data_IF_097306481707
#
_entry.id   IF_097306481707
#
_cell.length_a   1.000
_cell.length_b   1.000
_cell.length_c   1.000
_cell.angle_alpha   90.00
_cell.angle_beta   90.00
_cell.angle_gamma   90.00
#
_symmetry.space_group_name_H-M   'P 1'
#
loop_
_entity.id
_entity.type
_entity.pdbx_description
1 polymer ?
#
# COMPACT_ATOMS: atom_id res chain seq x y z
N UNK A 1 5.10 9.80 -7.25
CA UNK A 1 3.50 10.89 -6.81
C UNK A 1 2.32 9.83 -6.35
N UNK A 2 1.80 9.15 -7.77
CA UNK A 2 0.42 8.90 -7.87
C UNK A 2 -0.18 7.77 -6.68
N UNK A 3 0.90 6.73 -6.15
CA UNK A 3 0.74 5.78 -5.23
C UNK A 3 0.68 6.59 -4.27
N UNK A 4 2.02 7.11 -3.91
CA UNK A 4 1.88 7.83 -2.57
C UNK A 4 0.50 8.84 -2.43
N UNK A 5 0.08 9.77 -2.78
CA UNK A 5 -0.76 10.48 -2.15
C UNK A 5 -2.22 9.43 -2.56
N UNK A 6 -2.58 8.07 -3.26
CA UNK A 6 -3.79 7.36 -3.13
C UNK A 6 -3.53 6.99 -1.84
N UNK A 7 -2.28 6.36 -1.56
CA UNK A 7 -2.28 6.02 -0.08
C UNK A 7 -2.79 6.81 1.20
N UNK A 8 -2.41 7.91 0.81
CA UNK A 8 -2.53 9.16 1.52
C UNK A 8 -4.23 9.68 1.61
N UNK A 9 -4.95 9.36 1.05
CA UNK A 9 -6.48 9.71 0.27
C UNK A 9 -6.69 8.53 1.01
N UNK A 10 -6.78 7.56 1.24
CA UNK A 10 -7.28 6.19 1.71
C UNK A 10 -7.49 6.41 3.37
N UNK A 11 -6.41 6.75 3.58
CA UNK A 11 -5.50 6.93 5.46
C UNK A 11 -7.14 7.57 6.17
N UNK A 12 -7.70 7.81 5.15
CA UNK A 12 -9.40 8.27 6.23
C UNK A 12 -10.03 7.54 6.39
N UNK A 13 -10.08 6.18 5.72
CA UNK A 13 -10.91 4.71 6.30
C UNK A 13 -9.77 4.13 7.44
N UNK A 14 -10.04 3.37 8.68
CA UNK A 14 -9.81 3.23 9.77
C UNK A 14 -9.60 1.97 8.98
N UNK A 15 -8.32 1.55 9.01
CA UNK A 15 -7.72 0.40 8.63
C UNK A 15 -7.42 -0.03 7.17
N UNK A 16 -8.28 0.50 6.31
CA UNK A 16 -8.03 0.55 5.39
C UNK A 16 -7.03 0.40 4.44
N UNK A 17 -5.87 1.70 4.70
CA UNK A 17 -4.86 1.85 3.78
C UNK A 17 -3.97 1.02 4.34
N UNK A 18 -3.80 0.83 5.52
CA UNK A 18 -2.54 0.12 6.14
C UNK A 18 -3.17 -1.66 6.01
N UNK A 19 -4.02 -1.79 5.86
CA UNK A 19 -4.81 -3.59 5.52
C UNK A 19 -4.45 -3.48 3.92
N UNK A 20 -4.42 -2.85 3.18
CA UNK A 20 -4.03 -3.01 1.64
C UNK A 20 -2.30 -2.86 1.52
N UNK A 21 -1.90 -1.52 2.36
CA UNK A 21 -0.16 -1.65 2.42
C UNK A 21 0.29 -2.97 2.57
N UNK A 22 -0.56 -3.35 3.39
CA UNK A 22 0.19 -4.77 4.62
C UNK A 22 -0.29 -6.17 3.39
N UNK A 23 -0.73 -6.05 2.57
CA UNK A 23 -1.18 -6.81 1.54
C UNK A 23 -0.20 -6.83 0.47
N UNK A 24 0.07 -5.74 -0.34
CA UNK A 24 0.76 -5.12 -0.93
C UNK A 24 2.71 -5.38 -0.77
N UNK A 25 2.96 -4.88 0.49
CA UNK A 25 4.17 -5.71 1.08
C UNK A 25 4.56 -6.76 1.14
N UNK A 26 3.26 -7.97 1.33
CA UNK A 26 3.47 -9.16 1.55
C UNK A 26 3.64 -9.88 0.34
N UNK A 27 2.75 -9.81 -1.09
CA UNK A 27 2.95 -9.75 -2.25
C UNK A 27 4.40 -9.17 -2.74
N UNK A 28 4.60 -8.21 -2.26
CA UNK A 28 6.54 -7.94 -2.59
C UNK A 28 7.40 -8.67 -2.08
N UNK A 29 7.02 -8.86 -0.88
CA UNK A 29 8.23 -9.89 -0.46
C UNK A 29 8.04 -10.99 -0.45
N UNK A 30 6.90 -11.73 -1.29
CA UNK A 30 7.11 -12.90 -1.69
C UNK A 30 7.60 -13.19 -3.12
N UNK A 31 7.60 -12.11 -3.97
CA UNK A 31 8.29 -11.58 -4.92
C UNK A 31 9.79 -11.47 -5.03
N UNK A 32 9.83 -10.40 -3.97
CA UNK A 32 11.57 -10.20 -3.66
C UNK A 32 12.18 -12.07 -3.63
N UNK A 33 11.51 -12.34 -2.86
CA UNK A 33 12.05 -14.15 -2.13
C UNK A 33 12.24 -14.66 -3.16
N UNK A 34 11.15 -15.25 -4.44
CA UNK A 34 11.26 -16.01 -4.71
C UNK A 34 12.81 -15.74 -6.21
N UNK A 35 13.11 -14.23 -6.42
CA UNK A 35 14.08 -13.80 -7.17
C UNK A 35 15.56 -14.08 -6.31
N UNK A 36 15.46 -14.14 -5.30
CA UNK A 36 16.89 -14.10 -4.06
C UNK A 36 17.16 -13.14 -4.33
N UNK A 37 16.43 -11.97 -3.99
CA UNK A 37 16.84 -10.52 -3.17
C UNK A 37 16.32 -10.30 -1.95
N UNK A 38 17.03 -11.09 -1.21
CA UNK A 38 16.81 -10.98 0.48
C UNK A 38 16.89 -9.58 0.74
N UNK A 39 17.79 -8.73 0.46
CA UNK A 39 18.11 -7.61 0.70
C UNK A 39 16.83 -6.68 1.13
N UNK A 40 16.17 -6.87 -0.20
CA UNK A 40 14.62 -6.21 -0.71
C UNK A 40 13.71 -6.85 0.20
N UNK A 41 13.29 -8.43 0.12
CA UNK A 41 12.65 -8.93 1.10
C UNK A 41 12.77 -8.71 2.62
N UNK A 42 13.82 -8.86 2.89
CA UNK A 42 13.88 -8.17 4.41
C UNK A 42 13.91 -6.58 4.46
N UNK A 43 13.77 -5.53 3.68
CA UNK A 43 12.72 -4.35 3.73
C UNK A 43 11.61 -4.53 3.83
N UNK A 44 11.14 -5.63 3.19
CA UNK A 44 9.12 -6.02 3.21
C UNK A 44 8.72 -6.22 4.20
N UNK A 45 9.78 -7.21 4.91
CA UNK A 45 9.48 -7.97 6.07
C UNK A 45 9.17 -6.74 7.21
N UNK A 46 10.26 -6.25 7.19
CA UNK A 46 10.45 -4.80 8.22
C UNK A 46 9.56 -3.81 8.34
N UNK A 47 8.80 -3.38 6.90
CA UNK A 47 7.64 -2.30 6.57
C UNK A 47 6.45 -3.36 7.12
N UNK A 48 6.07 -4.41 7.46
CA UNK A 48 5.13 -5.27 7.67
C UNK A 48 5.51 -5.61 8.82
N UNK A 49 6.60 -5.69 9.80
CA UNK A 49 6.84 -5.53 11.14
C UNK A 49 6.44 -4.44 11.42
N UNK A 50 6.53 -3.26 11.07
CA UNK A 50 6.05 -1.92 11.72
C UNK A 50 4.36 -1.53 11.04
N UNK A 51 4.22 -2.11 10.14
CA UNK A 51 2.17 -2.04 10.07
C UNK A 51 1.39 -2.50 10.77
N UNK A 52 2.00 -4.11 10.73
CA UNK A 52 0.88 -5.28 11.97
C UNK A 52 0.85 -4.65 13.31
N UNK A 53 1.83 -4.14 13.82
CA UNK A 53 1.03 -3.75 15.26
C UNK A 53 0.24 -2.38 15.46
N UNK A 54 0.66 -1.35 14.14
CA UNK A 54 -0.28 -0.28 13.83
C UNK A 54 -1.81 -0.73 13.39
N UNK A 55 -1.56 -1.63 12.21
CA UNK A 55 -3.23 -1.78 12.47
C UNK A 55 -4.00 -2.37 13.37
N UNK A 56 -3.46 -3.26 14.17
CA UNK A 56 -4.19 -3.46 15.22
C UNK A 56 -4.92 -2.62 16.20
N UNK A 57 -3.37 -1.39 16.47
CA UNK A 57 -4.39 -0.43 17.39
C UNK A 57 -4.95 0.69 16.24
N UNK A 58 -5.07 1.08 15.33
CA UNK A 58 -5.75 1.65 14.46
C UNK A 58 -7.59 0.86 13.91
N UNK A 59 -7.62 -0.75 14.07
CA UNK A 59 -8.91 -1.10 13.90
C UNK A 59 -9.33 -1.69 15.38
N UNK A 60 -8.92 -2.17 15.94
CA UNK A 60 -9.70 -2.11 17.46
C UNK A 60 -8.94 -1.58 18.48
N UNK A 61 -8.33 -0.32 18.21
CA UNK A 61 -8.55 0.58 19.20
C UNK A 61 -9.38 1.53 19.38
N UNK A 62 -9.30 1.41 21.01
CA UNK A 62 -10.83 2.21 21.41
C UNK A 62 -10.28 3.77 21.61
N UNK A 63 -11.32 4.40 20.35
CA UNK A 63 -11.42 5.96 20.55
C UNK A 63 -11.76 6.73 21.75
N UNK A 64 -12.43 6.42 22.47
CA UNK A 64 -12.92 6.54 23.84
C UNK A 64 -11.80 6.49 25.34
N UNK A 65 -10.33 5.87 25.22
CA UNK A 65 -9.57 5.62 26.00
C UNK A 65 -8.21 5.80 25.48
N UNK A 66 -8.30 7.19 24.25
CA UNK A 66 -7.21 7.40 23.59
C UNK A 66 -6.73 6.43 23.26
N UNK A 67 -6.75 4.74 22.63
CA UNK A 67 -5.62 4.06 22.29
C UNK A 67 -5.81 4.28 20.56
N UNK A 68 -6.79 4.68 19.77
CA UNK A 68 -6.29 4.87 18.75
C UNK A 68 -5.23 5.52 18.29
N UNK A 69 -4.81 4.81 17.22
CA UNK A 69 -3.40 5.79 16.42
C UNK A 69 -3.85 5.83 14.84
N UNK A 70 -3.38 6.52 14.85
CA UNK A 70 -4.50 7.17 12.93
C UNK A 70 -2.49 7.52 12.32
N UNK A 71 -2.33 6.77 11.19
CA UNK A 71 -1.40 6.90 10.60
C UNK A 71 -0.49 8.21 10.46
N UNK A 72 -1.30 9.29 9.88
CA UNK A 72 -1.24 10.57 9.82
C UNK A 72 -0.38 10.28 8.46
N UNK A 73 -0.24 11.83 7.70
CA UNK A 73 0.57 11.87 6.03
C UNK A 73 1.47 11.55 6.55
N UNK A 74 2.16 12.05 7.40
CA UNK A 74 4.13 11.66 7.11
C UNK A 74 4.36 9.65 7.09
N UNK A 75 3.36 8.84 7.68
CA UNK A 75 3.23 7.67 8.02
C UNK A 75 2.36 7.07 5.89
N UNK A 76 1.59 7.34 5.83
CA UNK A 76 1.16 6.95 4.94
C UNK A 76 2.09 7.88 3.33
N UNK A 77 2.01 8.64 3.29
CA UNK A 77 3.26 8.96 2.72
C UNK A 77 4.88 8.19 2.44
N UNK A 78 5.21 7.64 3.74
CA UNK A 78 6.57 6.97 3.96
C UNK A 78 6.19 5.75 3.41
N UNK A 79 5.21 4.98 3.82
CA UNK A 79 4.55 3.84 2.98
C UNK A 79 4.35 3.31 1.77
N UNK A 80 3.81 4.41 1.33
CA UNK A 80 3.64 4.88 -0.36
C UNK A 80 4.74 5.02 -1.35
N UNK A 81 6.30 5.60 -0.49
CA UNK A 81 7.21 6.28 -1.01
C UNK A 81 8.03 4.31 -0.71
N UNK A 82 7.66 3.46 0.01
CA UNK A 82 8.41 2.33 0.12
C UNK A 82 8.16 1.36 -0.98
N UNK A 83 6.41 1.74 -0.93
CA UNK A 83 6.04 0.69 -1.86
C UNK A 83 6.02 0.36 -3.40
N UNK A 84 6.49 1.74 -3.66
CA UNK A 84 6.66 2.57 -5.19
C UNK A 84 7.91 2.42 -5.13
N UNK A 85 8.92 2.40 -4.45
CA UNK A 85 10.19 2.13 -4.70
C UNK A 85 10.73 0.61 -4.71
N UNK A 86 9.95 -0.38 -4.27
CA UNK A 86 10.30 -1.54 -4.25
C UNK A 86 9.69 -2.05 -5.24
N UNK A 87 8.44 -1.44 -6.01
CA UNK A 87 8.15 -1.85 -7.31
C UNK A 87 8.74 -1.54 -8.29
N UNK A 88 9.24 -0.63 -8.24
CA UNK A 88 10.19 0.85 -9.62
C UNK A 88 11.20 -0.62 -9.56
N UNK A 89 11.77 -1.11 -8.58
CA UNK A 89 12.72 -2.30 -8.13
C UNK A 89 11.89 -3.59 -8.45
N UNK A 90 11.20 -4.31 -8.68
CA UNK A 90 10.84 -5.10 -9.45
C UNK A 90 11.01 -4.86 -10.73
N UNK A 91 10.36 -3.94 -10.79
CA UNK A 91 10.14 -4.00 -12.60
C UNK A 91 11.58 -3.91 -13.32
N UNK A 92 12.32 -3.21 -12.74
CA UNK A 92 13.98 -3.25 -13.08
C UNK A 92 14.98 -4.21 -13.31
N UNK A 93 14.37 -5.23 -12.40
CA UNK A 93 15.12 -6.32 -12.07
C UNK A 93 15.38 -7.29 -13.23
N UNK A 94 16.19 -7.42 -14.10
CA UNK A 94 16.35 -8.64 -15.21
C UNK A 94 17.27 -9.93 -14.52
N UNK A 95 16.49 -10.87 -14.71
CA UNK A 95 16.37 -11.74 -13.52
C UNK A 95 16.88 -12.87 -14.89
N UNK A 96 16.46 -12.98 -15.90
CA UNK A 96 16.59 -13.87 -16.67
C UNK A 96 16.18 -13.10 -18.55
N UNK A 97 17.00 -13.79 -19.64
CA UNK A 97 16.51 -13.26 -20.98
C UNK A 97 15.07 -13.45 -21.08
N UNK A 98 14.42 -12.37 -21.58
CA UNK A 98 12.76 -12.52 -22.22
C UNK A 98 11.83 -12.73 -21.42
N UNK A 99 11.78 -13.76 -20.68
CA UNK A 99 10.48 -14.18 -20.15
C UNK A 99 9.60 -13.92 -18.55
N UNK A 100 10.66 -13.39 -17.67
CA UNK A 100 10.74 -12.80 -16.68
C UNK A 100 10.55 -11.66 -16.29
N UNK A 101 10.71 -10.68 -16.91
CA UNK A 101 10.81 -9.07 -17.03
C UNK A 101 9.22 -9.05 -17.06
N UNK A 102 8.57 -9.33 -17.97
CA UNK A 102 7.11 -9.20 -18.16
C UNK A 102 6.35 -9.76 -17.15
N UNK A 103 6.34 -11.02 -16.33
CA UNK A 103 5.48 -11.23 -15.18
C UNK A 103 6.12 -10.27 -13.95
N UNK A 104 6.57 -9.74 -14.01
CA UNK A 104 7.53 -8.84 -12.72
C UNK A 104 6.81 -7.94 -13.11
N UNK A 105 6.59 -6.94 -13.97
CA UNK A 105 6.43 -6.03 -14.41
C UNK A 105 4.52 -5.71 -14.60
N UNK A 106 4.04 -7.32 -15.11
CA UNK A 106 2.69 -7.55 -14.70
C UNK A 106 1.84 -7.90 -13.29
N UNK A 107 2.77 -8.44 -12.20
CA UNK A 107 2.98 -8.09 -11.32
C UNK A 107 2.85 -7.15 -10.47
N UNK A 108 3.82 -6.13 -10.77
CA UNK A 108 3.78 -5.10 -9.93
C UNK A 108 2.59 -4.22 -10.33
N UNK A 109 2.06 -4.15 -11.37
CA UNK A 109 1.20 -3.42 -11.71
C UNK A 109 -0.21 -3.98 -10.98
N UNK A 110 -0.34 -5.50 -11.57
CA UNK A 110 -1.55 -6.11 -10.34
C UNK A 110 -1.72 -5.26 -9.00
N UNK A 111 -0.34 -6.01 -8.49
CA UNK A 111 -0.79 -5.37 -6.93
C UNK A 111 -1.08 -3.72 -6.57
N UNK A 112 -0.90 -2.80 -7.70
CA UNK A 112 -1.64 -1.30 -7.68
C UNK A 112 -2.69 -1.38 -8.05
N UNK A 113 -3.16 -2.46 -8.47
CA UNK A 113 -4.60 -1.62 -9.66
C UNK A 113 -5.57 -1.70 -8.32
N UNK A 114 -5.81 -2.60 -7.09
CA UNK A 114 -5.80 -2.63 -5.84
C UNK A 114 -6.51 -1.50 -5.11
N UNK A 115 -5.20 -0.70 -4.78
CA UNK A 115 -5.28 0.62 -4.23
C UNK A 115 -5.70 1.24 -4.98
N UNK A 116 -5.21 1.72 -6.67
CA UNK A 116 -5.48 2.77 -7.18
C UNK A 116 -6.98 2.83 -7.54
N UNK A 117 -7.93 1.55 -7.66
CA UNK A 117 -9.52 1.06 -7.79
C UNK A 117 -10.27 1.55 -6.70
N UNK A 118 -9.53 1.24 -5.20
CA UNK A 118 -10.03 2.11 -4.10
C UNK A 118 -10.11 3.38 -4.27
N UNK A 119 -9.13 4.32 -4.33
CA UNK A 119 -8.99 5.57 -4.43
C UNK A 119 -9.70 6.03 -5.38
N UNK A 120 -10.16 5.89 -6.84
CA UNK A 120 -11.37 6.13 -7.90
C UNK A 120 -12.46 5.91 -6.91
N UNK A 121 -12.86 4.43 -6.52
CA UNK A 121 -14.38 4.52 -5.73
C UNK A 121 -14.49 5.38 -4.46
N UNK A 122 -12.89 5.50 -3.91
CA UNK A 122 -13.69 6.96 -2.59
C UNK A 122 -14.07 8.12 -2.95
N UNK A 123 -13.34 8.64 -4.32
CA UNK A 123 -13.36 9.78 -5.05
C UNK A 123 -14.87 9.77 -5.80
N UNK A 124 -15.16 8.82 -6.14
CA UNK A 124 -16.38 8.81 -6.79
C UNK A 124 -17.56 9.05 -5.46
N UNK A 125 -17.62 8.67 -4.53
CA UNK A 125 -18.25 8.59 -3.62
C UNK A 125 -18.75 9.46 -2.72
N UNK A 126 -17.31 10.52 -2.58
CA UNK A 126 -16.97 11.73 -1.70
C UNK A 126 -17.87 12.86 -3.31
N UNK A 127 -17.83 12.66 -4.35
CA UNK A 127 -18.19 14.03 -5.16
C UNK A 127 -19.78 13.34 -5.08
N UNK A 128 -20.18 12.36 -5.06
CA UNK A 128 -22.19 12.24 -5.07
C UNK A 128 -22.43 12.44 -3.48
N UNK A 129 -21.60 12.60 -2.41
CA UNK A 129 -21.93 12.96 -1.63
C UNK A 129 -21.88 14.23 -1.60
N UNK A 130 -21.26 15.21 -2.15
CA UNK A 130 -21.10 16.51 -2.29
C UNK A 130 -22.42 17.33 -3.05
N UNK A 131 -22.83 16.43 -4.19
CA UNK A 131 -23.51 17.20 -5.03
C UNK A 131 -25.39 16.64 -4.28
N UNK A 132 -26.08 15.38 -3.47
CA UNK A 132 -26.42 15.67 -2.74
C UNK A 132 -26.92 16.52 -1.80
N UNK A 133 -25.81 17.01 -1.12
CA UNK A 133 -25.78 18.41 -0.62
C UNK A 133 -26.22 19.96 -0.73
N UNK A 134 -25.54 19.55 -2.16
CA UNK A 134 -25.87 21.05 -2.99
C UNK A 134 -27.39 21.05 -3.64
N UNK A 135 -28.05 19.99 -3.65
CA UNK A 135 -29.23 19.70 -4.47
C UNK A 135 -30.28 19.93 -3.23
#
# INVERSE_FOLDING_TARGET
>A
VYVTNAINLIDGIDGLASGLCGISLVALAGQHIWLHLFSFALLCITALGMIIPFWFYNVFGNAMRGRKLFMGDSGSLSLGYIISFLMIHLSTVDVSPHVVSDYNMVFAFTTMLVPLLDVVRGGSQTEKQAESVLA
#
